data_IF_458896471431
#
_entry.id   IF_458896471431
#
_cell.length_a   1.000
_cell.length_b   1.000
_cell.length_c   1.000
_cell.angle_alpha   90.00
_cell.angle_beta   90.00
_cell.angle_gamma   90.00
#
_symmetry.space_group_name_H-M   'P 1'
#
loop_
_entity.id
_entity.type
_entity.pdbx_description
1 polymer ?
#
# COMPACT_ATOMS: atom_id res chain seq x y z
N UNK A 1 27.52 -28.87 6.95
CA UNK A 1 26.50 -27.90 7.70
C UNK A 1 25.68 -27.11 6.33
N UNK A 2 24.88 -27.53 6.30
CA UNK A 2 23.80 -26.87 5.00
C UNK A 2 23.27 -25.43 5.04
N UNK A 3 23.42 -24.46 4.95
CA UNK A 3 22.87 -23.35 4.80
C UNK A 3 21.31 -23.34 4.17
N UNK A 4 20.80 -23.40 5.42
CA UNK A 4 19.40 -23.34 5.19
C UNK A 4 18.91 -22.29 4.87
N UNK A 5 18.37 -22.38 3.64
CA UNK A 5 17.95 -20.86 2.97
C UNK A 5 16.54 -20.57 3.54
N UNK A 6 16.89 -19.61 4.36
CA UNK A 6 16.00 -18.76 4.97
C UNK A 6 15.02 -18.32 3.94
N UNK A 7 13.70 -18.82 3.93
CA UNK A 7 12.86 -18.19 2.91
C UNK A 7 12.76 -17.18 3.47
N UNK A 8 12.93 -15.50 2.44
CA UNK A 8 13.01 -14.26 3.02
C UNK A 8 11.39 -14.33 2.95
N UNK A 9 10.70 -13.95 3.85
CA UNK A 9 9.45 -13.59 4.23
C UNK A 9 8.93 -12.42 3.56
N UNK A 10 7.97 -12.46 2.83
CA UNK A 10 7.66 -11.51 1.78
C UNK A 10 7.03 -10.05 2.33
N UNK A 11 8.01 -8.96 2.22
CA UNK A 11 7.61 -7.92 2.66
C UNK A 11 5.87 -7.23 3.12
N UNK A 12 5.41 -7.77 3.88
CA UNK A 12 3.79 -6.51 4.09
C UNK A 12 3.87 -5.14 3.81
N UNK A 13 2.89 -5.75 2.81
CA UNK A 13 2.53 -4.09 2.38
C UNK A 13 1.83 -3.18 3.05
N UNK A 14 3.06 -2.48 3.77
CA UNK A 14 2.85 -1.27 4.71
C UNK A 14 2.96 -0.07 3.86
N UNK A 15 3.06 0.43 2.54
CA UNK A 15 2.79 1.61 1.96
C UNK A 15 1.51 2.23 2.12
N UNK A 16 0.91 2.09 3.65
CA UNK A 16 -0.40 3.48 3.81
C UNK A 16 0.47 4.33 4.50
N UNK A 17 -0.10 5.73 4.57
CA UNK A 17 0.22 7.04 4.96
C UNK A 17 -0.44 6.61 6.46
N UNK A 18 -1.04 6.47 6.99
CA UNK A 18 -1.24 6.01 8.87
C UNK A 18 -1.95 4.26 8.82
N UNK A 19 -2.41 4.24 9.49
CA UNK A 19 -2.78 2.72 10.14
C UNK A 19 -4.31 2.78 9.51
N UNK A 20 -4.31 1.20 8.64
CA UNK A 20 -5.99 0.85 7.95
C UNK A 20 -6.63 1.14 8.69
N UNK A 21 -8.09 1.20 8.82
CA UNK A 21 -9.22 1.11 8.97
C UNK A 21 -9.40 2.55 10.50
N UNK A 22 -8.82 3.25 10.14
CA UNK A 22 -8.98 5.06 10.90
C UNK A 22 -10.26 5.68 9.90
N UNK A 23 -9.62 5.52 8.75
CA UNK A 23 -11.04 5.89 8.03
C UNK A 23 -11.99 5.85 8.10
N UNK A 24 -13.02 6.26 7.02
CA UNK A 24 -14.41 6.52 7.06
C UNK A 24 -15.00 5.17 6.83
N UNK A 25 -15.98 4.81 7.50
CA UNK A 25 -16.77 3.35 7.63
C UNK A 25 -17.01 3.24 5.62
N UNK A 26 -16.88 1.84 5.72
CA UNK A 26 -17.00 1.89 4.27
C UNK A 26 -16.32 2.01 3.20
N UNK A 27 -15.11 2.98 3.35
CA UNK A 27 -14.38 3.83 2.43
C UNK A 27 -13.26 2.75 2.82
N UNK A 28 -12.03 2.15 1.38
CA UNK A 28 -11.40 1.70 1.16
C UNK A 28 -9.77 2.81 0.71
N UNK A 29 -9.15 1.75 0.56
CA UNK A 29 -7.65 3.03 -0.30
C UNK A 29 -8.02 2.96 -1.86
N UNK A 30 -8.57 1.76 -2.36
CA UNK A 30 -8.94 2.22 -4.29
C UNK A 30 -9.89 3.39 -4.23
N UNK A 31 -10.64 3.52 -3.32
CA UNK A 31 -11.77 4.59 -3.51
C UNK A 31 -11.42 6.12 -3.19
N UNK A 32 -9.55 6.07 -2.71
CA UNK A 32 -8.73 7.36 -2.24
C UNK A 32 -8.44 7.94 -3.44
N UNK A 33 -8.79 9.39 -3.55
CA UNK A 33 -8.16 10.39 -4.66
C UNK A 33 -6.55 10.10 -4.70
N UNK A 34 -5.92 9.92 -3.16
CA UNK A 34 -4.48 9.39 -3.55
C UNK A 34 -3.77 7.92 -3.60
N UNK A 35 -4.84 7.06 -4.16
CA UNK A 35 -4.87 6.04 -5.17
C UNK A 35 -3.81 6.29 -6.03
N UNK A 36 -2.59 5.75 -5.94
CA UNK A 36 -1.56 6.05 -7.25
C UNK A 36 -1.70 4.45 -8.27
N UNK A 37 -1.46 4.07 -9.11
CA UNK A 37 -0.95 3.04 -10.24
C UNK A 37 -0.44 3.31 -10.53
N UNK A 38 0.89 2.40 -10.43
CA UNK A 38 2.21 3.00 -11.09
C UNK A 38 2.20 1.32 -12.19
N UNK A 39 2.07 1.72 -13.30
CA UNK A 39 2.62 0.44 -14.46
C UNK A 39 3.85 0.07 -14.96
N UNK A 40 4.28 -1.03 -14.12
CA UNK A 40 5.57 -1.06 -15.16
C UNK A 40 5.41 -3.04 -15.32
N UNK A 41 5.97 -3.63 -15.04
CA UNK A 41 5.89 -5.07 -15.35
C UNK A 41 4.28 -5.65 -14.95
N UNK A 42 4.04 -4.93 -13.91
CA UNK A 42 2.88 -5.14 -13.30
C UNK A 42 2.15 -4.47 -12.96
N UNK A 43 0.72 -4.05 -12.48
CA UNK A 43 0.22 -2.60 -11.98
C UNK A 43 0.63 -2.88 -9.96
N UNK A 44 1.16 -1.63 -9.63
CA UNK A 44 1.53 -1.16 -7.92
C UNK A 44 0.77 -0.35 -7.77
N UNK A 45 -0.18 -0.48 -6.65
CA UNK A 45 -1.18 0.25 -6.32
C UNK A 45 0.18 0.96 -4.52
N UNK A 46 0.11 1.98 -4.99
CA UNK A 46 0.90 3.11 -4.09
C UNK A 46 -0.09 4.19 -3.71
N UNK A 47 0.51 4.88 -2.24
CA UNK A 47 -0.42 5.43 -1.73
C UNK A 47 0.54 7.14 -2.13
N UNK A 48 -0.40 8.34 -2.78
CA UNK A 48 0.66 9.04 -3.24
C UNK A 48 1.44 10.02 -1.84
N UNK A 49 0.92 9.89 -0.63
CA UNK A 49 1.24 10.50 0.21
C UNK A 49 2.59 9.62 1.37
N UNK A 50 2.68 8.55 0.65
CA UNK A 50 3.49 8.29 0.66
C UNK A 50 4.85 8.07 0.15
N UNK A 51 4.60 8.74 -1.39
CA UNK A 51 5.43 8.91 -2.61
C UNK A 51 6.96 9.08 -1.96
N UNK A 52 7.40 9.90 -0.80
CA UNK A 52 8.50 10.09 -0.16
C UNK A 52 9.21 8.89 0.24
N UNK A 53 8.50 8.10 0.66
CA UNK A 53 8.98 6.66 1.38
C UNK A 53 8.72 5.34 0.52
N UNK A 54 8.67 5.44 -1.12
CA UNK A 54 8.36 4.24 -2.05
C UNK A 54 10.18 3.97 -2.30
N UNK A 55 9.78 2.38 -1.40
CA UNK A 55 10.72 2.00 -1.93
C UNK A 55 10.49 0.47 -3.22
N UNK A 56 10.85 0.80 -4.07
CA UNK A 56 10.50 0.13 -5.68
C UNK A 56 10.31 -1.16 -5.29
N UNK A 57 10.35 -1.87 -4.18
CA UNK A 57 9.21 -3.07 -4.15
C UNK A 57 8.23 -2.82 -2.80
N UNK A 58 7.59 -4.52 -3.10
CA UNK A 58 5.83 -4.47 -2.29
C UNK A 58 5.92 -3.89 -1.41
N UNK A 59 6.86 -3.69 -0.35
CA UNK A 59 6.91 -3.31 0.98
C UNK A 59 6.04 -2.05 1.08
N UNK A 60 6.38 -1.29 -0.21
CA UNK A 60 5.27 0.22 -0.05
C UNK A 60 4.84 0.20 -1.26
N UNK A 61 3.82 -0.89 -1.33
CA UNK A 61 2.75 -0.90 -2.07
C UNK A 61 1.25 -1.22 -0.93
N UNK A 62 0.29 -0.49 -1.40
CA UNK A 62 -0.84 -0.98 -0.99
C UNK A 62 -1.93 -1.66 -0.91
N UNK A 63 -2.97 -2.08 -1.01
CA UNK A 63 -4.02 -2.71 -1.11
C UNK A 63 -5.37 -2.04 -1.21
N UNK A 64 -5.73 -2.23 -2.18
CA UNK A 64 -6.77 -1.69 -2.90
C UNK A 64 -8.31 -2.00 -1.72
N UNK A 65 -8.52 -3.34 -1.64
CA UNK A 65 -9.75 -3.82 -0.23
C UNK A 65 -9.48 -3.39 0.99
N UNK A 66 -7.55 -2.83 1.44
CA UNK A 66 -7.44 -2.39 2.80
C UNK A 66 -9.13 -1.14 2.59
N UNK A 67 -9.18 -1.34 4.28
CA UNK A 67 -9.73 -0.35 4.99
C UNK A 67 -9.28 1.13 4.78
N UNK A 68 -10.43 2.29 4.44
CA UNK A 68 -8.73 3.48 4.31
C UNK A 68 -8.64 4.37 5.66
N UNK A 69 -7.16 4.61 5.60
CA UNK A 69 -6.74 5.42 6.59
C UNK A 69 -7.46 6.74 6.79
N UNK A 70 -6.56 7.37 7.99
CA UNK A 70 -7.19 8.48 8.21
C UNK A 70 -7.30 9.82 7.41
N UNK A 71 -6.15 9.84 6.74
CA UNK A 71 -5.83 10.49 5.65
C UNK A 71 -6.62 10.61 3.90
N UNK A 72 -7.34 9.20 4.45
CA UNK A 72 -8.45 8.90 2.97
C UNK A 72 -9.16 10.36 2.79
N UNK A 73 -8.90 10.51 1.33
CA UNK A 73 -9.72 11.60 0.52
C UNK A 73 -11.08 11.21 -0.37
N UNK A 74 -11.81 11.48 -0.45
CA UNK A 74 -12.72 10.95 -1.45
C UNK A 74 -12.38 11.34 -3.11
N UNK A 75 -12.44 10.36 -3.87
CA UNK A 75 -12.40 10.88 -5.27
C UNK A 75 -13.55 11.22 -6.02
N UNK A 76 -14.16 13.02 -6.03
CA UNK A 76 -15.54 12.90 -6.53
C UNK A 76 -15.80 12.25 -7.84
#
# INVERSE_FOLDING_TARGET
MEPGKKKRKEPRPQGYATQPGTGPEGETCGSCKYHEVIRYSKNYHKCALTRGTWTHGRASDILVRTPACSKWEGKE
#
